data_IF_784010308403
#
_entry.id   IF_784010308403
#
_cell.length_a   1.000
_cell.length_b   1.000
_cell.length_c   1.000
_cell.angle_alpha   90.00
_cell.angle_beta   90.00
_cell.angle_gamma   90.00
#
_symmetry.space_group_name_H-M   'P 1'
#
loop_
_entity.id
_entity.type
_entity.pdbx_description
1 polymer ?
#
# COMPACT_ATOMS: atom_id res chain seq x y z
N UNK A 1 17.73 2.01 -10.66
CA UNK A 1 17.69 1.67 -9.45
C UNK A 1 16.64 1.33 -8.70
N UNK A 2 17.04 0.07 -7.74
CA UNK A 2 15.95 -0.39 -6.96
C UNK A 2 17.24 -0.25 -5.06
N UNK A 3 15.99 0.50 -4.45
CA UNK A 3 16.38 0.99 -2.89
C UNK A 3 15.48 -0.24 -2.39
N UNK A 4 16.44 -1.23 -1.45
CA UNK A 4 15.44 -1.77 0.32
C UNK A 4 14.95 -0.34 1.23
N UNK A 5 13.96 -0.44 1.68
CA UNK A 5 13.25 0.30 2.11
C UNK A 5 12.22 -0.26 3.69
N UNK A 6 12.58 0.10 4.93
CA UNK A 6 11.99 -0.63 5.93
C UNK A 6 11.08 0.09 5.90
N UNK A 7 9.30 -0.32 5.91
CA UNK A 7 8.21 0.33 6.57
C UNK A 7 7.64 -0.48 7.44
N UNK A 8 6.35 -0.37 8.60
CA UNK A 8 5.31 -1.05 8.82
C UNK A 8 4.49 -1.15 8.10
N UNK A 9 3.59 -1.92 8.65
CA UNK A 9 2.16 -2.66 7.77
C UNK A 9 1.01 -2.84 8.82
N UNK A 10 -0.05 -2.32 8.56
CA UNK A 10 -0.79 -3.17 9.30
C UNK A 10 -0.94 -4.30 9.17
N UNK A 11 -1.10 -5.37 9.59
CA UNK A 11 -0.81 -6.93 9.84
C UNK A 11 -2.32 -7.47 9.09
N UNK A 12 -3.26 -7.36 9.95
CA UNK A 12 -4.23 -7.54 8.73
C UNK A 12 -4.78 -7.17 7.75
N UNK A 13 -4.26 -6.14 7.28
CA UNK A 13 -4.21 -5.44 5.80
C UNK A 13 -2.79 -6.24 4.74
N UNK A 14 -1.95 -6.63 5.41
CA UNK A 14 -0.71 -7.60 5.13
C UNK A 14 -1.25 -9.21 4.57
N UNK A 15 -1.59 -9.14 5.47
CA UNK A 15 -2.33 -10.67 5.52
C UNK A 15 -3.48 -10.82 4.53
N UNK A 16 -3.90 -9.85 4.33
CA UNK A 16 -5.12 -10.17 3.55
C UNK A 16 -4.84 -9.79 1.76
N UNK A 17 -3.76 -8.96 1.71
CA UNK A 17 -2.88 -9.30 0.55
C UNK A 17 -2.60 -9.92 0.18
N UNK A 18 -1.75 -10.81 0.98
CA UNK A 18 -0.80 -12.00 0.59
C UNK A 18 -2.50 -12.79 0.39
N UNK A 19 -2.99 -13.22 0.68
CA UNK A 19 -4.11 -14.09 0.68
C UNK A 19 -4.69 -14.07 -0.62
N UNK A 20 -5.04 -12.49 -0.92
CA UNK A 20 -5.80 -12.27 -2.53
C UNK A 20 -5.01 -12.31 -3.70
N UNK A 21 -3.57 -12.70 -3.38
CA UNK A 21 -2.28 -12.70 -4.26
C UNK A 21 -1.66 -14.13 -4.22
N UNK A 22 -2.13 -15.09 -3.76
CA UNK A 22 -1.63 -16.34 -3.39
C UNK A 22 -1.52 -17.01 -4.96
N UNK A 23 -2.20 -16.79 -5.97
CA UNK A 23 -2.07 -17.33 -7.24
C UNK A 23 -1.64 -16.58 -8.49
N UNK A 24 -1.91 -14.94 -7.95
CA UNK A 24 -0.97 -14.24 -8.84
C UNK A 24 0.48 -13.85 -8.72
N UNK A 25 1.47 -13.83 -8.76
CA UNK A 25 2.92 -13.87 -9.09
C UNK A 25 2.66 -11.94 -8.69
N UNK A 26 2.03 -11.52 -8.06
CA UNK A 26 2.09 -10.02 -7.65
C UNK A 26 2.54 -9.73 -6.68
N UNK A 27 3.31 -9.16 -5.95
CA UNK A 27 4.17 -8.37 -5.00
C UNK A 27 4.13 -7.26 -4.59
N UNK A 28 3.78 -7.70 -2.97
CA UNK A 28 3.90 -5.88 -2.57
C UNK A 28 5.01 -4.90 -2.77
N UNK A 29 6.22 -5.34 -4.09
CA UNK A 29 7.38 -4.48 -4.32
C UNK A 29 6.70 -4.23 -5.30
N UNK A 30 5.81 -4.99 -6.59
CA UNK A 30 5.09 -4.14 -7.47
C UNK A 30 3.94 -3.68 -7.12
N UNK A 31 3.05 -4.05 -6.32
CA UNK A 31 1.98 -2.83 -5.48
C UNK A 31 3.00 -1.71 -5.35
N UNK A 32 3.39 -1.54 -4.52
CA UNK A 32 4.62 -0.16 -3.84
C UNK A 32 4.80 0.92 -5.36
N UNK A 33 5.12 0.19 -6.14
CA UNK A 33 6.23 1.07 -6.98
C UNK A 33 5.16 1.24 -8.05
N UNK A 34 4.08 0.59 -8.41
CA UNK A 34 3.10 1.53 -9.33
C UNK A 34 2.27 2.31 -8.31
N UNK A 35 1.89 2.19 -7.56
CA UNK A 35 0.95 3.18 -6.64
C UNK A 35 1.96 4.17 -5.88
N UNK A 36 3.03 4.55 -6.10
CA UNK A 36 4.34 5.17 -5.83
C UNK A 36 4.19 6.44 -7.28
N UNK A 37 4.26 5.63 -8.57
CA UNK A 37 4.55 6.06 -9.70
C UNK A 37 3.40 6.54 -10.30
N UNK A 38 2.21 6.11 -9.53
CA UNK A 38 0.96 6.86 -9.49
C UNK A 38 0.41 8.07 -8.79
N UNK A 39 0.99 8.07 -7.57
CA UNK A 39 0.70 9.38 -7.11
C UNK A 39 1.80 10.31 -7.11
N UNK A 40 2.67 10.09 -7.97
CA UNK A 40 3.47 10.99 -8.51
C UNK A 40 3.11 11.80 -9.72
N UNK A 41 2.78 11.20 -10.58
CA UNK A 41 2.21 11.30 -11.83
C UNK A 41 0.85 11.45 -11.93
N UNK A 42 -0.14 10.94 -11.12
CA UNK A 42 -1.95 11.03 -11.25
C UNK A 42 -2.24 11.84 -10.49
N UNK A 43 -2.58 13.20 -9.93
CA UNK A 43 -2.90 14.01 -9.35
C UNK A 43 -4.60 13.50 -8.95
N UNK A 44 -5.44 12.93 -9.67
CA UNK A 44 -6.70 11.97 -9.27
C UNK A 44 -6.79 11.10 -8.11
N UNK A 45 -5.19 10.77 -8.69
CA UNK A 45 -4.97 9.33 -7.74
C UNK A 45 -4.15 9.35 -6.31
N UNK A 46 -3.75 10.46 -5.98
CA UNK A 46 -2.86 11.50 -5.09
C UNK A 46 -4.03 11.99 -4.27
N UNK A 47 -4.66 12.66 -4.69
CA UNK A 47 -6.24 13.42 -4.11
C UNK A 47 -6.84 12.07 -3.02
N UNK A 48 -7.29 11.20 -4.25
CA UNK A 48 -8.11 9.48 -3.41
C UNK A 48 -7.33 9.36 -2.85
N UNK A 49 -5.45 9.33 -2.59
CA UNK A 49 -4.75 8.27 -1.73
C UNK A 49 -5.19 9.26 -0.24
N UNK A 50 -5.17 11.12 -0.45
CA UNK A 50 -4.63 12.18 0.74
C UNK A 50 -5.73 12.35 1.32
N UNK A 51 -7.13 11.74 1.03
CA UNK A 51 -8.15 12.09 0.86
C UNK A 51 -8.99 10.57 2.01
N UNK A 52 -8.28 9.61 1.86
CA UNK A 52 -8.77 7.96 2.31
C UNK A 52 -8.90 8.28 3.88
N UNK A 53 -10.24 8.37 4.32
CA UNK A 53 -10.38 8.02 5.53
C UNK A 53 -11.02 6.39 6.22
N UNK A 54 -11.56 5.78 4.99
CA UNK A 54 -11.78 4.55 5.44
C UNK A 54 -10.69 3.51 6.06
N UNK A 55 -9.18 3.51 5.83
CA UNK A 55 -8.35 2.91 6.72
C UNK A 55 -8.19 3.21 8.01
N UNK A 56 -9.10 2.47 8.35
CA UNK A 56 -9.14 2.38 10.23
C UNK A 56 -8.00 1.89 10.61
N UNK A 57 -7.19 3.14 11.32
CA UNK A 57 -6.27 3.15 12.41
C UNK A 57 -5.93 2.01 12.50
N UNK A 58 -5.10 0.97 12.98
CA UNK A 58 -4.78 0.27 13.58
C UNK A 58 -5.10 1.08 15.27
N UNK A 59 -5.96 0.29 16.15
CA UNK A 59 -6.13 0.59 17.25
C UNK A 59 -4.39 1.17 17.68
N UNK A 60 -3.72 2.10 17.86
CA UNK A 60 -3.07 2.46 18.86
C UNK A 60 -3.23 3.76 18.75
N UNK A 61 -4.41 3.97 19.59
CA UNK A 61 -4.60 4.93 20.67
C UNK A 61 -3.67 4.62 21.37
N UNK A 62 -2.17 5.73 21.82
CA UNK A 62 -0.94 5.90 22.54
C UNK A 62 -0.08 5.59 21.39
#
# INVERSE_FOLDING_TARGET
>A
MLKLTSVKLLDNLYKKFKISNLDDSFTLQKLINRSMDLYVHNDNFRKQINEWQNLKSSGSAL
#
